data_IF_726079755148
#
_entry.id   IF_726079755148
#
_cell.length_a   1.000
_cell.length_b   1.000
_cell.length_c   1.000
_cell.angle_alpha   90.00
_cell.angle_beta   90.00
_cell.angle_gamma   90.00
#
_symmetry.space_group_name_H-M   'P 1'
#
loop_
_entity.id
_entity.type
_entity.pdbx_description
1 polymer ?
#
# COMPACT_ATOMS: atom_id res chain seq x y z
N UNK A 1 -8.83 25.19 21.95
CA UNK A 1 -7.72 25.11 21.32
C UNK A 1 -7.96 23.79 20.97
N UNK A 2 -7.97 23.31 19.23
CA UNK A 2 -7.84 22.40 18.64
C UNK A 2 -6.67 21.65 18.72
N UNK A 3 -6.93 20.03 20.00
CA UNK A 3 -5.78 18.93 19.62
C UNK A 3 -5.78 18.22 18.23
N UNK A 4 -4.98 18.72 17.26
CA UNK A 4 -4.58 18.14 16.51
C UNK A 4 -3.80 16.85 16.54
N UNK A 5 -4.88 15.27 16.65
CA UNK A 5 -4.32 14.56 16.82
C UNK A 5 -3.25 13.95 15.99
N UNK A 6 -1.66 13.60 16.42
CA UNK A 6 -0.92 13.24 14.82
C UNK A 6 -1.47 12.17 14.26
N UNK A 7 -1.58 11.83 13.15
CA UNK A 7 -2.08 11.02 12.22
C UNK A 7 -1.28 9.24 13.24
N UNK A 8 -2.43 7.99 13.01
CA UNK A 8 -1.59 6.71 13.27
C UNK A 8 -0.42 6.86 12.50
N UNK A 9 0.70 6.10 13.20
CA UNK A 9 1.53 5.74 12.00
C UNK A 9 1.51 4.52 11.33
N UNK A 10 0.72 4.06 10.73
CA UNK A 10 0.14 3.04 9.93
C UNK A 10 -1.10 3.52 8.88
N UNK A 11 -0.66 4.59 8.26
CA UNK A 11 -1.75 4.82 6.69
C UNK A 11 -0.53 6.25 6.04
N UNK A 12 0.43 5.36 5.21
CA UNK A 12 0.61 6.48 3.62
C UNK A 12 -0.37 7.49 3.58
N UNK A 13 0.32 8.19 3.45
CA UNK A 13 -1.14 8.85 2.72
C UNK A 13 -1.24 8.81 1.72
N UNK A 14 -2.91 8.81 1.88
CA UNK A 14 -3.81 8.60 -0.03
C UNK A 14 -2.97 8.71 -1.27
N UNK A 15 -2.11 10.45 -1.10
CA UNK A 15 -1.31 11.02 -2.09
C UNK A 15 -0.26 10.16 -2.48
N UNK A 16 0.54 9.54 -1.63
CA UNK A 16 1.70 8.80 -1.73
C UNK A 16 1.69 7.56 -2.33
N UNK A 17 -0.01 6.75 -1.78
CA UNK A 17 -0.46 5.80 -2.57
C UNK A 17 -0.42 5.78 -3.68
N UNK A 18 -0.98 6.91 -4.38
CA UNK A 18 -1.64 7.34 -5.70
C UNK A 18 -0.19 7.28 -5.92
N UNK A 19 0.71 8.14 -6.18
CA UNK A 19 1.93 8.33 -6.44
C UNK A 19 2.84 7.11 -7.05
N UNK A 20 2.42 5.87 -5.80
CA UNK A 20 3.41 4.74 -6.04
C UNK A 20 2.64 4.04 -7.36
N UNK A 21 1.21 3.97 -7.03
CA UNK A 21 0.64 3.00 -7.76
C UNK A 21 0.86 2.60 -9.08
N UNK A 22 1.07 3.76 -10.00
CA UNK A 22 1.86 3.62 -11.62
C UNK A 22 2.91 2.56 -11.55
N UNK A 23 3.87 2.49 -10.28
CA UNK A 23 5.02 1.95 -10.45
C UNK A 23 4.55 0.68 -9.54
N UNK A 24 3.79 0.18 -9.10
CA UNK A 24 3.18 -1.27 -8.80
C UNK A 24 3.36 -2.26 -9.91
N UNK A 25 3.81 -3.04 -10.04
CA UNK A 25 3.14 -4.71 -11.21
C UNK A 25 2.12 -4.79 -10.92
N UNK A 26 1.35 -5.22 -11.78
CA UNK A 26 -0.21 -5.58 -12.11
C UNK A 26 -0.28 -6.56 -11.23
N UNK A 27 0.59 -7.40 -10.69
CA UNK A 27 -0.07 -8.04 -9.53
C UNK A 27 -0.12 -7.87 -8.04
N UNK A 28 0.89 -6.84 -7.47
CA UNK A 28 0.27 -5.57 -6.80
C UNK A 28 -1.04 -5.10 -6.92
N UNK A 29 -0.92 -4.08 -8.25
CA UNK A 29 -1.96 -3.48 -7.76
C UNK A 29 -3.07 -4.16 -8.05
N UNK A 30 -3.66 -5.76 -8.15
CA UNK A 30 -4.57 -6.53 -7.87
C UNK A 30 -4.82 -6.82 -6.82
N UNK A 31 -3.86 -6.64 -6.08
CA UNK A 31 -4.36 -7.73 -4.66
C UNK A 31 -3.67 -8.86 -4.78
N UNK A 32 -2.73 -9.47 -5.56
CA UNK A 32 -2.26 -10.86 -5.40
C UNK A 32 -0.98 -10.82 -4.86
N UNK A 33 0.19 -9.72 -4.94
CA UNK A 33 0.93 -9.29 -4.38
C UNK A 33 1.50 -8.45 -3.38
N UNK A 34 1.97 -8.43 -2.06
CA UNK A 34 2.14 -7.06 -1.26
C UNK A 34 2.45 -6.30 -1.79
N UNK A 35 2.14 -5.04 -1.93
CA UNK A 35 2.48 -3.48 -2.62
C UNK A 35 3.89 -3.27 -2.30
N UNK A 36 4.03 -3.14 -0.82
CA UNK A 36 5.45 -2.98 -0.21
C UNK A 36 6.75 -3.89 -0.51
N UNK A 37 6.60 -5.22 -0.76
CA UNK A 37 7.89 -5.89 -1.19
C UNK A 37 7.35 -7.12 -2.22
N UNK A 38 6.51 -7.09 -3.01
CA UNK A 38 5.70 -8.02 -3.94
C UNK A 38 5.93 -9.55 -3.50
N UNK A 39 5.94 -9.71 -2.15
CA UNK A 39 5.76 -11.32 -1.94
C UNK A 39 4.58 -11.50 -1.95
N UNK A 40 3.98 -12.99 -2.49
CA UNK A 40 2.62 -13.50 -2.79
C UNK A 40 1.16 -13.08 -1.59
N UNK A 41 0.49 -12.41 -1.52
CA UNK A 41 -0.33 -12.33 -0.45
C UNK A 41 -1.34 -13.55 0.19
N UNK A 42 -0.97 -14.24 0.95
CA UNK A 42 -1.82 -15.30 1.60
C UNK A 42 -3.34 -14.44 2.51
N UNK A 43 -3.41 -16.14 3.57
CA UNK A 43 -4.84 -15.41 3.85
C UNK A 43 -4.71 -14.22 4.86
N UNK A 44 -3.13 -13.86 5.17
CA UNK A 44 -2.90 -12.65 6.35
C UNK A 44 -2.58 -11.25 5.82
N UNK A 45 -3.43 -10.79 4.28
CA UNK A 45 -2.86 -9.62 4.07
C UNK A 45 -3.78 -8.88 4.33
N UNK A 46 -3.15 -7.77 4.34
CA UNK A 46 -3.92 -6.28 5.43
C UNK A 46 -4.36 -5.21 4.44
N UNK A 47 -5.78 -4.53 4.60
CA UNK A 47 -6.03 -3.30 3.48
C UNK A 47 -4.85 -2.08 4.04
N UNK A 48 -4.47 -1.67 3.19
CA UNK A 48 -3.24 -0.25 3.17
C UNK A 48 -4.03 0.64 2.77
N UNK A 49 -4.81 0.80 2.36
CA UNK A 49 -5.87 1.43 1.50
C UNK A 49 -5.85 1.85 -0.18
N UNK A 50 -7.19 2.63 -0.24
CA UNK A 50 -7.79 2.48 -1.39
C UNK A 50 -7.08 3.70 -2.01
N UNK A 51 -6.77 3.31 -3.48
CA UNK A 51 -6.53 4.66 -4.58
C UNK A 51 -7.48 5.00 -5.79
N UNK A 52 -7.55 5.89 -5.89
CA UNK A 52 -8.06 6.14 -7.73
C UNK A 52 -6.85 6.55 -8.02
N UNK A 53 -7.14 5.81 -9.39
CA UNK A 53 -6.22 5.89 -10.50
C UNK A 53 -6.90 5.75 -11.55
N UNK A 54 -6.73 6.29 -12.70
CA UNK A 54 -7.20 7.12 -14.16
C UNK A 54 -9.53 6.18 -13.99
N UNK A 55 -9.75 7.34 -13.11
CA UNK A 55 -11.42 7.24 -12.63
C UNK A 55 -11.80 5.62 -11.73
N UNK A 56 -10.64 4.45 -11.99
CA UNK A 56 -11.04 3.64 -10.92
C UNK A 56 -10.34 2.95 -9.49
N UNK A 57 -10.91 3.13 -8.82
CA UNK A 57 -10.60 2.75 -7.77
C UNK A 57 -9.69 1.54 -7.11
N UNK A 58 -9.32 1.26 -6.45
CA UNK A 58 -8.12 0.31 -6.39
C UNK A 58 -7.67 -0.42 -5.11
N UNK A 59 -8.20 -1.23 -4.34
CA UNK A 59 -7.42 -1.72 -3.23
C UNK A 59 -6.10 -2.23 -3.14
N UNK A 60 -5.67 -1.19 -2.08
CA UNK A 60 -3.93 -1.82 -1.87
C UNK A 60 -3.95 -2.93 -0.78
N UNK A 61 -3.39 -3.40 -0.83
CA UNK A 61 -2.96 -4.95 0.27
C UNK A 61 -1.50 -4.83 0.98
N UNK A 62 -1.01 -4.98 1.99
CA UNK A 62 -0.01 -5.41 2.63
C UNK A 62 0.55 -6.81 3.09
N UNK A 63 0.88 -7.50 3.39
CA UNK A 63 1.91 -8.21 4.20
C UNK A 63 1.67 -7.64 5.67
N UNK A 64 1.75 -8.70 6.75
CA UNK A 64 1.72 -8.60 7.86
C UNK A 64 2.72 -7.73 8.52
N UNK A 65 2.78 -7.42 10.54
CA UNK A 65 3.60 -6.79 10.62
C UNK A 65 5.04 -7.20 10.76
N UNK A 66 5.43 -6.92 9.77
CA UNK A 66 7.03 -7.09 9.38
C UNK A 66 7.33 -7.19 7.79
N UNK A 67 6.68 -6.64 7.27
CA UNK A 67 7.00 -6.03 6.12
C UNK A 67 7.53 -4.23 5.91
N UNK A 68 8.80 -4.51 6.16
CA UNK A 68 9.98 -3.27 6.26
C UNK A 68 9.77 -2.88 4.83
N UNK A 69 9.33 -1.29 4.45
CA UNK A 69 9.28 -0.64 3.42
C UNK A 69 10.45 -1.44 2.44
N UNK A 70 10.38 -2.51 1.27
CA UNK A 70 10.84 -2.54 0.65
C UNK A 70 10.63 -1.70 -0.92
N UNK A 71 10.23 -0.50 -0.56
CA UNK A 71 9.86 0.39 -1.68
C UNK A 71 11.78 0.79 -2.09
N UNK A 72 11.98 -0.13 -3.02
CA UNK A 72 13.43 0.48 -3.49
C UNK A 72 14.36 -1.18 -3.37
N UNK A 73 14.73 -1.56 -4.07
CA UNK A 73 15.75 -2.56 -4.57
C UNK A 73 15.71 -4.16 -4.66
N UNK A 74 15.55 -4.76 -5.32
CA UNK A 74 15.62 -5.99 -5.49
C UNK A 74 15.81 -6.39 -7.22
N UNK A 75 16.87 -6.30 -7.92
CA UNK A 75 17.47 -6.78 -9.03
C UNK A 75 16.50 -8.12 -9.66
#
# INVERSE_FOLDING_TARGET
MIVQQPPPPTQLAPTDIARLFPRLLPRQQMGIDCVLCARRLGTTGRVLGDVRYLGCLFRLWACAPGCAQRLGGGR
#
